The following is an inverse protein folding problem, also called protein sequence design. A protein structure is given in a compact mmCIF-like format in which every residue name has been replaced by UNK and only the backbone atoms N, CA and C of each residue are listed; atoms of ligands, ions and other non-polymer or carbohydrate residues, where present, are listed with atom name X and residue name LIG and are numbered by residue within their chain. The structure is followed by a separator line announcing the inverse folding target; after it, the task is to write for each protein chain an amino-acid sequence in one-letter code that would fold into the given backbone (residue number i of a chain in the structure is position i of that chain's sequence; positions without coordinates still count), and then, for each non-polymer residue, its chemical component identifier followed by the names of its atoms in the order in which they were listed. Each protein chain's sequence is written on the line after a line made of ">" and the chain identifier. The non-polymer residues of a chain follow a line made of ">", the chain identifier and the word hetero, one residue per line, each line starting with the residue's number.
data_IF_438898934360
#
_entry.id   IF_438898934360
#
_cell.length_a   1.000
_cell.length_b   1.000
_cell.length_c   1.000
_cell.angle_alpha   90.00
_cell.angle_beta   90.00
_cell.angle_gamma   90.00
#
_symmetry.space_group_name_H-M   'P 1'
#
loop_
_entity.id
_entity.type
_entity.pdbx_description
1 polymer ?
#
# COMPACT_ATOMS: atom_id res chain seq x y z
N UNK A 1 27.95 47.05 3.04
CA UNK A 1 28.23 45.94 4.16
C UNK A 1 26.68 45.28 4.05
N UNK A 2 25.85 44.30 3.49
CA UNK A 2 24.77 43.36 3.90
C UNK A 2 24.55 42.90 5.44
N UNK A 3 23.32 42.29 5.61
CA UNK A 3 22.91 41.61 6.23
C UNK A 3 21.93 41.72 6.13
N UNK A 4 20.46 41.11 5.54
CA UNK A 4 19.09 40.75 5.50
C UNK A 4 19.02 39.80 6.81
N UNK A 5 17.30 40.00 7.75
CA UNK A 5 16.58 39.01 7.82
C UNK A 5 16.97 37.23 7.67
N UNK A 6 16.79 36.53 9.05
CA UNK A 6 16.57 35.41 8.86
C UNK A 6 15.35 35.15 10.24
N UNK A 7 14.18 34.83 9.66
CA UNK A 7 13.07 34.75 10.30
C UNK A 7 12.79 33.12 10.10
N UNK A 8 13.73 32.27 10.77
CA UNK A 8 13.75 30.46 10.50
C UNK A 8 12.65 30.08 10.93
N UNK A 9 11.75 30.39 9.60
CA UNK A 9 10.61 29.42 9.70
C UNK A 9 10.95 27.77 9.72
N UNK A 10 10.86 27.14 11.07
CA UNK A 10 10.71 25.89 11.09
C UNK A 10 9.51 25.26 9.48
N UNK A 11 9.98 24.58 8.44
CA UNK A 11 9.23 24.12 7.56
C UNK A 11 8.56 22.72 8.38
N UNK A 12 7.28 23.04 8.08
CA UNK A 12 6.15 22.56 8.73
C UNK A 12 6.48 20.93 7.80
N UNK A 13 7.35 20.54 7.30
CA UNK A 13 7.36 19.07 6.87
C UNK A 13 8.38 18.74 8.02
N UNK A 14 8.03 18.80 8.87
CA UNK A 14 8.39 17.72 10.48
C UNK A 14 7.57 16.69 11.28
N UNK A 15 8.52 15.36 10.76
CA UNK A 15 8.44 14.63 11.10
C UNK A 15 7.18 13.93 11.70
N UNK A 16 6.41 12.97 10.50
CA UNK A 16 6.30 11.96 10.63
C UNK A 16 7.59 10.83 10.65
N UNK A 17 7.89 10.66 11.89
CA UNK A 17 8.83 9.75 12.36
C UNK A 17 8.95 8.45 11.88
N UNK A 18 9.68 8.12 10.46
CA UNK A 18 9.59 6.85 10.35
C UNK A 18 9.86 5.74 11.87
N UNK A 19 8.86 5.69 12.33
CA UNK A 19 8.26 4.67 13.42
C UNK A 19 8.61 3.26 13.05
N UNK A 20 10.08 2.61 13.19
CA UNK A 20 9.92 1.11 13.22
C UNK A 20 8.69 0.64 13.02
N UNK A 21 8.43 0.33 11.36
CA UNK A 21 7.72 -0.73 11.13
C UNK A 21 7.29 -1.79 11.84
N UNK A 22 9.18 -2.27 12.52
CA UNK A 22 9.09 -3.89 13.22
C UNK A 22 7.83 -3.78 14.65
N UNK A 23 7.73 -2.50 15.14
CA UNK A 23 6.52 -2.22 16.06
C UNK A 23 5.24 -2.90 15.83
N UNK A 24 4.51 -3.09 14.78
CA UNK A 24 2.96 -3.34 14.24
C UNK A 24 3.39 -4.47 13.64
N UNK A 25 4.44 -5.16 13.06
CA UNK A 25 4.40 -6.73 12.29
C UNK A 25 4.72 -7.87 13.27
N UNK A 26 3.64 -7.96 13.70
CA UNK A 26 3.84 -9.28 14.15
C UNK A 26 3.88 -10.75 13.03
N UNK A 27 5.19 -11.35 13.30
CA UNK A 27 5.42 -13.26 12.62
C UNK A 27 4.53 -13.93 12.41
N UNK A 28 3.96 -13.78 13.77
CA UNK A 28 3.01 -14.78 14.67
C UNK A 28 1.17 -15.10 14.32
N UNK A 29 1.25 -13.46 13.49
CA UNK A 29 -0.27 -13.35 12.75
C UNK A 29 -0.35 -13.00 11.60
N UNK A 30 0.76 -13.52 10.93
CA UNK A 30 0.62 -14.20 9.35
C UNK A 30 -0.01 -15.22 8.87
N UNK A 31 -1.21 -14.96 7.98
CA UNK A 31 -2.14 -15.78 7.83
C UNK A 31 -1.36 -17.55 7.00
N UNK A 32 -1.82 -18.08 7.55
CA UNK A 32 -0.69 -19.69 6.98
C UNK A 32 -1.85 -20.12 5.77
N UNK A 33 -1.41 -20.80 4.43
CA UNK A 33 -2.03 -21.33 3.36
C UNK A 33 -3.45 -21.98 3.90
N UNK A 34 -3.05 -23.08 4.99
CA UNK A 34 -4.86 -23.57 5.34
C UNK A 34 -5.95 -22.45 6.06
N UNK A 35 -5.38 -21.55 6.45
CA UNK A 35 -6.55 -20.28 6.98
C UNK A 35 -7.11 -19.61 6.30
N UNK A 36 -6.03 -19.46 4.82
CA UNK A 36 -6.33 -19.02 3.98
C UNK A 36 -7.79 -19.44 2.70
N UNK A 37 -7.44 -20.56 2.53
CA UNK A 37 -7.95 -21.96 1.98
C UNK A 37 -9.36 -22.35 2.51
N UNK A 38 -9.44 -21.91 4.39
CA UNK A 38 -10.52 -22.19 5.04
C UNK A 38 -11.74 -21.16 5.12
N UNK A 39 -10.73 -19.60 5.15
CA UNK A 39 -11.60 -18.28 4.42
C UNK A 39 -12.10 -18.72 3.43
N UNK A 40 -11.65 -19.12 2.38
CA UNK A 40 -12.09 -19.31 0.74
C UNK A 40 -13.24 -20.08 0.80
N UNK A 41 -13.22 -21.40 1.55
CA UNK A 41 -14.36 -21.89 1.62
C UNK A 41 -15.52 -21.72 2.31
N UNK A 42 -15.10 -21.03 3.66
CA UNK A 42 -16.38 -19.90 4.47
C UNK A 42 -17.26 -19.43 3.75
N UNK A 43 -16.02 -18.36 3.05
CA UNK A 43 -16.58 -17.31 1.80
C UNK A 43 -17.64 -17.86 0.74
N UNK A 44 -17.19 -18.72 0.51
CA UNK A 44 -18.20 -19.67 -1.28
C UNK A 44 -19.41 -20.43 -0.13
N UNK A 45 -19.32 -21.19 0.77
CA UNK A 45 -20.48 -21.60 1.38
C UNK A 45 -21.41 -20.43 1.87
N UNK A 46 -20.82 -18.95 2.58
CA UNK A 46 -22.27 -18.01 2.21
C UNK A 46 -22.17 -17.62 1.43
N UNK A 47 -21.77 -17.58 0.42
CA UNK A 47 -21.91 -16.99 -0.79
C UNK A 47 -23.20 -17.83 -1.73
N UNK A 48 -22.80 -19.23 -1.45
CA UNK A 48 -23.91 -19.60 -2.00
C UNK A 48 -25.15 -19.97 -1.19
N UNK A 49 -25.37 -19.36 -0.02
CA UNK A 49 -26.36 -19.69 1.08
C UNK A 49 -27.28 -18.48 0.73
N UNK A 50 -26.80 -17.56 0.13
CA UNK A 50 -27.36 -15.94 0.09
C UNK A 50 -28.05 -15.67 -1.25
N UNK A 51 -28.11 -17.11 -1.84
CA UNK A 51 -29.13 -17.05 -3.17
C UNK A 51 -28.76 -16.12 -4.16
N UNK A 52 -27.29 -15.43 -3.88
CA UNK A 52 -27.28 -14.17 -5.09
C UNK A 52 -26.16 -14.82 -6.05
N UNK A 53 -26.13 -15.45 -7.00
CA UNK A 53 -25.04 -15.77 -7.93
C UNK A 53 -25.60 -14.02 -9.37
N UNK A 54 -24.96 -13.41 -8.69
CA UNK A 54 -24.67 -12.42 -9.51
C UNK A 54 -23.21 -12.82 -9.97
N UNK A 55 -22.62 -12.58 -10.97
CA UNK A 55 -21.96 -13.52 -12.29
C UNK A 55 -20.67 -12.52 -11.88
N UNK A 56 -20.77 -11.23 -11.29
CA UNK A 56 -19.75 -10.35 -11.07
C UNK A 56 -19.17 -10.43 -10.05
N UNK A 57 -19.42 -11.45 -8.92
CA UNK A 57 -18.69 -12.09 -7.94
C UNK A 57 -18.08 -13.24 -8.00
N UNK A 58 -18.39 -14.04 -8.75
CA UNK A 58 -17.62 -15.24 -9.38
C UNK A 58 -16.23 -14.43 -9.88
N UNK A 59 -16.25 -13.51 -10.58
CA UNK A 59 -14.93 -13.22 -11.14
C UNK A 59 -14.07 -12.55 -10.83
N UNK A 60 -14.32 -12.25 -9.00
CA UNK A 60 -13.25 -11.71 -8.34
C UNK A 60 -12.37 -12.41 -7.46
N UNK A 61 -10.98 -12.58 -7.35
CA UNK A 61 -9.94 -13.65 -7.38
C UNK A 61 -9.58 -13.90 -5.95
N UNK A 62 -9.71 -15.11 -5.70
CA UNK A 62 -9.84 -15.31 -4.02
C UNK A 62 -8.75 -15.30 -3.69
N UNK A 63 -7.87 -14.30 -3.64
CA UNK A 63 -6.81 -13.83 -2.46
C UNK A 63 -7.48 -12.55 -1.95
N UNK A 64 -8.49 -11.55 -2.71
CA UNK A 64 -9.39 -10.84 -2.59
C UNK A 64 -10.49 -10.85 -1.49
N UNK A 65 -10.74 -12.28 -1.51
CA UNK A 65 -11.60 -12.88 -0.56
C UNK A 65 -11.39 -13.80 1.20
N UNK A 66 -9.75 -13.53 1.05
CA UNK A 66 -9.39 -13.55 2.14
C UNK A 66 -8.56 -12.84 2.97
N UNK A 67 -7.60 -13.14 4.22
CA UNK A 67 -7.38 -12.41 4.88
C UNK A 67 -5.82 -11.40 4.43
N UNK A 68 -5.35 -12.49 3.29
CA UNK A 68 -3.97 -11.96 2.36
C UNK A 68 -4.45 -10.73 1.83
N UNK A 69 -6.03 -10.08 1.34
CA UNK A 69 -6.17 -9.02 0.85
C UNK A 69 -5.09 -7.58 1.57
N UNK A 70 -5.43 -7.56 2.47
CA UNK A 70 -4.65 -6.68 3.34
C UNK A 70 -3.16 -6.39 3.49
N UNK A 71 -2.36 -7.43 2.90
CA UNK A 71 -1.05 -7.74 2.43
C UNK A 71 -0.51 -7.09 1.49
N UNK A 72 -1.53 -7.75 0.43
CA UNK A 72 -1.23 -6.89 -0.81
C UNK A 72 -1.68 -5.88 -0.89
N UNK A 73 -2.56 -5.15 -0.57
CA UNK A 73 -3.13 -4.20 -0.55
C UNK A 73 -2.09 -2.99 0.06
N UNK A 74 -1.17 -3.37 1.08
CA UNK A 74 0.27 -2.39 1.83
C UNK A 74 1.10 -2.66 0.45
N UNK A 75 1.12 -3.82 -0.02
CA UNK A 75 2.08 -3.83 -1.49
C UNK A 75 2.31 -3.13 -2.56
N UNK A 76 0.96 -2.89 -2.40
CA UNK A 76 0.61 -1.88 -3.79
C UNK A 76 0.59 -0.68 -3.40
N UNK A 77 -0.04 -0.09 -2.11
CA UNK A 77 0.54 0.88 -1.86
C UNK A 77 2.05 1.55 -1.87
N UNK A 78 2.95 0.38 -1.50
CA UNK A 78 4.13 0.31 -1.63
C UNK A 78 5.04 0.93 -2.93
N UNK A 79 4.29 -0.08 -4.31
CA UNK A 79 4.75 0.13 -5.21
C UNK A 79 4.37 1.40 -6.07
N UNK A 80 3.07 1.90 -5.32
CA UNK A 80 2.79 2.91 -6.25
C UNK A 80 3.43 4.10 -5.35
N UNK A 81 4.72 4.12 -4.51
CA UNK A 81 5.39 5.35 -3.76
C UNK A 81 6.81 4.65 -4.65
N UNK A 82 6.70 4.19 -4.65
CA UNK A 82 7.79 3.88 -5.45
C UNK A 82 7.98 4.23 -6.60
N UNK A 83 7.10 3.76 -7.72
CA UNK A 83 6.64 4.38 -8.93
C UNK A 83 6.73 5.71 -8.84
N UNK A 84 6.47 6.66 -8.19
CA UNK A 84 6.27 8.29 -7.95
C UNK A 84 7.60 8.71 -7.41
N UNK A 85 8.21 8.21 -6.80
CA UNK A 85 9.74 8.26 -6.32
C UNK A 85 10.77 8.34 -7.67
N UNK A 86 10.41 7.31 -8.53
CA UNK A 86 11.35 7.11 -10.03
C UNK A 86 11.00 8.01 -10.85
N UNK A 87 9.18 8.62 -11.45
CA UNK A 87 9.20 9.48 -12.29
C UNK A 87 9.32 10.74 -11.53
N UNK A 88 9.60 10.87 -10.13
CA UNK A 88 10.75 12.29 -10.10
C UNK A 88 11.82 12.49 -10.08
N UNK A 89 12.44 11.25 -9.83
CA UNK A 89 13.67 11.05 -9.93
C UNK A 89 14.08 11.30 -11.98
N UNK A 90 13.35 10.85 -12.58
CA UNK A 90 12.95 11.00 -14.23
C UNK A 90 13.50 12.57 -14.80
N UNK A 91 12.05 13.14 -14.25
CA UNK A 91 12.06 14.55 -14.42
C UNK A 91 12.86 15.63 -13.85
N UNK A 92 13.37 15.43 -12.32
CA UNK A 92 15.06 15.85 -12.16
C UNK A 92 15.87 16.01 -13.22
N UNK A 93 16.52 14.53 -13.55
CA UNK A 93 17.37 14.48 -14.63
C UNK A 93 16.89 14.60 -16.10
N UNK A 94 15.52 15.12 -16.82
CA UNK A 94 14.91 15.42 -17.30
C UNK A 94 15.20 17.04 -17.60
N UNK A 95 15.14 17.32 -16.78
CA UNK A 95 15.22 19.01 -16.42
C UNK A 95 16.62 19.22 -16.34
N UNK A 96 17.37 18.67 -15.47
CA UNK A 96 19.21 18.76 -15.68
C UNK A 96 19.67 18.68 -16.87
N UNK A 97 19.02 17.96 -17.97
CA UNK A 97 19.35 17.38 -19.53
C UNK A 97 18.98 18.56 -20.22
N UNK A 98 18.09 19.37 -20.16
CA UNK A 98 17.32 20.51 -20.67
C UNK A 98 16.78 19.86 -21.70
N UNK A 99 16.54 18.53 -21.95
CA UNK A 99 15.80 17.39 -23.03
C UNK A 99 14.33 17.05 -22.53
N UNK A 100 13.55 18.01 -23.40
CA UNK A 100 12.04 18.20 -23.07
C UNK A 100 11.67 17.17 -24.19
#
# INVERSE_FOLDING_TARGET
>A
LFGLNGQHTFPVFGWIQKGDLSRWFNPTTVPTISALVEELRLYDEKQSEMNNEDDATKRVKGYKKTSLNSSIHIFEEFLRKLEATWKGKRIEISDQKMEF
#
